data_IF_654518008638
#
_entry.id   IF_654518008638
#
_cell.length_a   1.000
_cell.length_b   1.000
_cell.length_c   1.000
_cell.angle_alpha   90.00
_cell.angle_beta   90.00
_cell.angle_gamma   90.00
#
_symmetry.space_group_name_H-M   'P 1'
#
loop_
_entity.id
_entity.type
_entity.pdbx_description
1 polymer ?
#
# COMPACT_ATOMS: atom_id res chain seq x y z
N UNK A 1 -32.30 38.03 21.13
CA UNK A 1 -32.89 36.81 20.69
C UNK A 1 -31.82 36.54 19.88
N UNK A 2 -31.28 35.51 20.20
CA UNK A 2 -29.71 35.05 19.13
C UNK A 2 -30.09 33.71 18.59
N UNK A 3 -29.88 33.38 17.45
CA UNK A 3 -29.46 32.03 16.78
C UNK A 3 -30.44 31.30 16.07
N UNK A 4 -29.68 31.64 14.61
CA UNK A 4 -30.52 30.91 13.74
C UNK A 4 -29.12 30.08 12.48
N UNK A 5 -28.15 30.59 13.02
CA UNK A 5 -27.15 29.07 12.34
C UNK A 5 -27.63 28.24 11.93
N UNK A 6 -27.43 27.71 10.60
CA UNK A 6 -28.22 26.64 9.94
C UNK A 6 -26.66 26.22 9.77
N UNK A 7 -26.21 25.31 10.66
CA UNK A 7 -25.39 24.26 10.85
C UNK A 7 -25.05 23.30 9.64
N UNK A 8 -24.68 23.94 8.80
CA UNK A 8 -24.22 23.34 7.22
C UNK A 8 -23.15 22.67 7.58
N UNK A 9 -22.64 21.26 8.09
CA UNK A 9 -21.81 20.24 8.34
C UNK A 9 -21.12 19.87 6.72
N UNK A 10 -20.18 20.92 6.31
CA UNK A 10 -19.47 21.15 4.91
C UNK A 10 -18.76 19.47 5.19
N UNK A 11 -19.41 18.30 4.56
CA UNK A 11 -18.68 17.01 4.38
C UNK A 11 -17.03 17.25 3.88
N UNK A 12 -16.20 16.98 4.84
CA UNK A 12 -15.05 17.06 4.49
C UNK A 12 -14.85 16.71 2.81
N UNK A 13 -14.38 17.75 2.31
CA UNK A 13 -13.86 17.45 0.89
C UNK A 13 -13.16 16.65 0.86
N UNK A 14 -12.75 15.57 0.91
CA UNK A 14 -11.43 14.72 1.03
C UNK A 14 -10.72 15.03 -0.42
N UNK A 15 -9.81 15.29 -0.22
CA UNK A 15 -8.76 15.47 -1.30
C UNK A 15 -9.11 14.38 -2.19
N UNK A 16 -9.31 14.81 -3.60
CA UNK A 16 -9.29 13.46 -4.72
C UNK A 16 -7.94 12.55 -4.30
N UNK A 17 -6.70 13.40 -4.44
CA UNK A 17 -5.42 13.21 -4.46
C UNK A 17 -5.17 11.95 -3.05
N UNK A 18 -5.56 12.66 -1.89
CA UNK A 18 -5.76 11.68 -0.72
C UNK A 18 -6.73 10.77 -0.62
N UNK A 19 -7.41 11.19 -1.14
CA UNK A 19 -8.70 9.53 -1.30
C UNK A 19 -8.14 8.15 -2.42
N UNK A 20 -7.21 8.69 -3.29
CA UNK A 20 -6.78 8.28 -4.61
C UNK A 20 -5.67 7.22 -3.68
N UNK A 21 -4.45 7.86 -3.22
CA UNK A 21 -4.00 7.76 -2.09
C UNK A 21 -4.14 6.53 -0.95
N UNK A 22 -5.04 6.48 -0.35
CA UNK A 22 -5.92 5.84 0.56
C UNK A 22 -6.17 4.86 0.40
N UNK A 23 -6.78 4.59 -1.10
CA UNK A 23 -7.30 3.61 -2.01
C UNK A 23 -6.15 2.62 -2.12
N UNK A 24 -4.96 3.10 -2.83
CA UNK A 24 -3.75 2.61 -3.28
C UNK A 24 -3.29 1.67 -1.98
N UNK A 25 -3.12 2.19 -1.03
CA UNK A 25 -2.48 1.67 0.42
C UNK A 25 -3.40 0.66 1.01
N UNK A 26 -4.80 0.79 0.81
CA UNK A 26 -5.78 -0.40 1.08
C UNK A 26 -5.32 -1.05 0.05
N UNK A 27 -5.52 -1.06 -1.10
CA UNK A 27 -5.05 -2.35 -1.89
C UNK A 27 -3.79 -2.59 -1.91
N UNK A 28 -2.59 -2.39 -1.63
CA UNK A 28 -1.25 -3.00 -1.42
C UNK A 28 -1.42 -3.62 -0.15
N UNK A 29 -2.27 -2.94 1.25
CA UNK A 29 -1.88 -3.74 2.18
C UNK A 29 -2.58 -5.05 1.91
N UNK A 30 -4.46 -5.12 1.38
CA UNK A 30 -4.84 -6.02 0.87
C UNK A 30 -4.22 -7.36 -0.01
N UNK A 31 -3.19 -6.55 -0.72
CA UNK A 31 -2.33 -7.78 -1.66
C UNK A 31 -1.51 -8.18 -0.27
N UNK A 32 -0.54 -7.74 0.53
CA UNK A 32 -0.06 -8.40 1.10
C UNK A 32 -0.70 -9.29 2.03
N UNK A 33 -1.68 -9.15 2.61
CA UNK A 33 -2.51 -9.57 3.67
C UNK A 33 -3.03 -11.02 3.00
N UNK A 34 -3.34 -10.83 1.55
CA UNK A 34 -4.21 -11.97 0.88
C UNK A 34 -2.84 -12.71 0.15
N UNK A 35 -1.14 -12.61 -0.11
CA UNK A 35 -0.40 -13.06 -0.36
C UNK A 35 -0.60 -13.08 -2.20
N UNK A 36 -1.10 -12.07 -2.43
CA UNK A 36 -1.85 -12.02 -4.19
C UNK A 36 -0.91 -10.71 -4.81
N UNK A 37 0.35 -11.13 -5.70
CA UNK A 37 1.22 -10.71 -6.21
C UNK A 37 0.59 -10.23 -7.18
N UNK A 38 -0.60 -10.53 -7.85
CA UNK A 38 -1.38 -9.93 -9.30
C UNK A 38 -2.18 -8.52 -8.45
N UNK A 39 -2.38 -8.74 -7.50
CA UNK A 39 -3.27 -7.49 -7.07
C UNK A 39 -2.28 -6.39 -7.24
N UNK A 40 -0.95 -6.84 -6.14
CA UNK A 40 -0.03 -5.85 -6.35
C UNK A 40 0.49 -5.19 -7.40
N UNK A 41 0.66 -6.39 -8.13
CA UNK A 41 1.43 -5.55 -9.44
C UNK A 41 0.21 -4.84 -10.53
N UNK A 42 -1.18 -5.30 -10.19
CA UNK A 42 -2.25 -4.01 -10.67
C UNK A 42 -2.58 -2.72 -9.97
N UNK A 43 -1.83 -2.91 -8.34
CA UNK A 43 -1.69 -1.61 -7.93
C UNK A 43 -0.59 -0.67 -8.30
N UNK A 44 0.79 -1.05 -8.76
CA UNK A 44 1.88 -0.87 -9.21
C UNK A 44 1.71 -0.10 -10.99
N UNK A 45 0.49 -0.63 -11.22
CA UNK A 45 0.24 -0.25 -12.27
C UNK A 45 -0.53 1.13 -12.50
N UNK A 46 -1.57 1.06 -11.43
CA UNK A 46 -2.34 2.00 -11.16
C UNK A 46 -1.57 3.17 -10.91
N UNK A 47 -0.79 3.23 -9.89
CA UNK A 47 0.50 4.12 -9.05
C UNK A 47 1.18 4.42 -10.78
N UNK A 48 2.15 3.61 -11.37
CA UNK A 48 2.88 4.12 -12.58
C UNK A 48 2.21 4.86 -13.62
N UNK A 49 0.65 4.52 -13.84
CA UNK A 49 -0.61 5.35 -14.59
C UNK A 49 -0.58 6.98 -14.13
N UNK A 50 -0.72 7.20 -12.85
CA UNK A 50 -0.82 8.20 -11.77
C UNK A 50 -0.34 9.09 -12.34
N UNK A 51 1.49 8.30 -11.98
CA UNK A 51 2.89 9.46 -12.22
C UNK A 51 2.92 10.32 -13.76
N UNK A 52 2.58 9.21 -14.93
CA UNK A 52 2.68 9.58 -15.99
C UNK A 52 1.60 10.55 -16.21
N UNK A 53 0.83 10.59 -15.16
CA UNK A 53 -0.28 11.90 -15.58
C UNK A 53 0.38 13.29 -14.79
N UNK A 54 0.98 12.99 -14.02
CA UNK A 54 1.60 14.21 -13.20
C UNK A 54 0.92 14.29 -11.57
N UNK A 55 0.13 13.13 -11.49
CA UNK A 55 -0.75 12.72 -9.74
C UNK A 55 0.37 11.96 -9.16
N UNK A 56 1.07 12.54 -8.44
CA UNK A 56 1.89 11.74 -7.06
C UNK A 56 1.09 11.35 -5.81
N UNK A 57 0.42 9.79 -6.22
CA UNK A 57 -0.09 8.87 -4.86
C UNK A 57 0.90 9.09 -3.71
N UNK A 58 1.93 9.37 -3.84
CA UNK A 58 3.03 9.96 -2.32
C UNK A 58 3.58 8.52 -2.19
N UNK A 59 4.56 8.24 -0.93
CA UNK A 59 4.80 6.88 -1.12
C UNK A 59 3.97 5.59 -0.03
N UNK A 60 3.81 4.96 -0.44
CA UNK A 60 3.19 3.61 0.05
C UNK A 60 4.31 2.94 0.87
N UNK A 61 4.43 3.83 2.02
CA UNK A 61 5.46 3.16 2.65
C UNK A 61 5.40 1.78 3.34
N UNK A 62 4.36 1.36 2.90
CA UNK A 62 4.06 -0.53 3.41
C UNK A 62 4.83 -1.22 2.45
N UNK A 63 5.18 -0.80 1.38
CA UNK A 63 5.67 -1.75 0.30
C UNK A 63 7.18 -1.63 0.11
N UNK A 64 7.56 -2.50 1.36
CA UNK A 64 8.86 -2.94 1.23
C UNK A 64 9.20 -4.34 0.31
N UNK A 65 10.34 -4.79 -0.44
CA UNK A 65 10.84 -6.06 -0.92
C UNK A 65 11.41 -6.56 0.55
N UNK A 66 11.61 -7.59 0.15
CA UNK A 66 12.33 -8.26 1.47
C UNK A 66 14.16 -7.82 1.10
N UNK A 67 14.75 -7.12 2.10
CA UNK A 67 15.88 -6.72 2.22
C UNK A 67 17.14 -8.07 1.80
N UNK A 68 16.59 -9.06 1.90
CA UNK A 68 17.43 -10.56 2.13
C UNK A 68 17.21 -11.20 0.70
N UNK A 69 15.89 -11.85 0.63
CA UNK A 69 15.84 -12.00 -0.46
C UNK A 69 15.21 -12.00 -1.99
N UNK A 70 14.73 -10.28 -1.62
CA UNK A 70 14.22 -9.63 -2.59
C UNK A 70 12.87 -9.82 -3.19
N UNK A 71 12.15 -10.92 -2.51
CA UNK A 71 11.27 -11.22 -2.28
C UNK A 71 10.10 -9.88 -2.28
N UNK A 72 8.94 -9.65 -3.68
CA UNK A 72 7.89 -8.94 -3.82
C UNK A 72 7.13 -8.66 -2.33
N UNK A 73 6.51 -7.85 -1.38
CA UNK A 73 5.43 -7.82 -0.80
C UNK A 73 3.95 -9.06 -1.35
N UNK A 74 3.51 -9.24 -0.61
CA UNK A 74 2.58 -10.31 -1.25
C UNK A 74 3.02 -11.77 -1.62
N UNK A 75 4.62 -11.80 -1.71
CA UNK A 75 5.02 -12.92 -1.92
C UNK A 75 5.80 -13.56 -0.89
N UNK A 76 5.85 -15.06 -0.46
CA UNK A 76 7.06 -15.72 0.45
C UNK A 76 8.37 -15.33 0.18
N UNK A 77 8.75 -15.38 1.23
CA UNK A 77 10.54 -15.77 1.14
C UNK A 77 10.79 -16.81 1.11
N UNK A 78 11.88 -16.45 -0.09
CA UNK A 78 12.81 -17.72 -0.37
C UNK A 78 14.03 -18.27 0.38
N UNK A 79 14.33 -19.62 1.05
CA UNK A 79 15.57 -19.48 1.33
C UNK A 79 16.49 -19.17 0.46
N UNK A 80 17.61 -18.58 1.67
CA UNK A 80 18.89 -18.18 0.87
C UNK A 80 20.01 -18.60 1.79
N UNK A 81 21.16 -18.41 0.65
CA UNK A 81 22.38 -18.99 1.59
C UNK A 81 22.44 -18.24 2.88
N UNK A 82 22.51 -18.34 4.22
CA UNK A 82 22.79 -17.82 5.43
C UNK A 82 21.89 -17.21 5.97
N UNK A 83 20.58 -17.48 5.59
CA UNK A 83 19.19 -16.45 5.62
C UNK A 83 18.23 -18.02 5.06
N UNK A 84 18.07 -18.87 5.57
CA UNK A 84 16.71 -20.02 6.01
C UNK A 84 15.93 -19.28 6.14
N UNK A 85 14.71 -19.75 5.70
CA UNK A 85 13.01 -19.56 5.97
C UNK A 85 12.66 -20.60 6.05
N UNK A 86 11.62 -20.95 6.69
CA UNK A 86 10.81 -22.63 6.70
C UNK A 86 9.65 -21.54 5.62
N UNK A 87 9.29 -22.83 4.93
CA UNK A 87 8.25 -22.70 3.92
C UNK A 87 6.39 -22.17 4.05
N UNK A 88 6.46 -20.92 3.92
CA UNK A 88 5.14 -20.48 4.20
C UNK A 88 5.65 -19.17 5.32
N UNK A 89 6.79 -18.82 5.88
CA UNK A 89 7.54 -17.82 6.38
C UNK A 89 8.03 -17.02 5.54
N UNK A 90 8.03 -15.57 6.72
CA UNK A 90 8.78 -14.37 5.65
C UNK A 90 10.15 -14.67 6.88
N UNK A 91 10.84 -13.56 6.17
CA UNK A 91 12.35 -13.07 6.40
C UNK A 91 11.91 -12.32 7.50
N UNK A 92 12.04 -12.61 9.18
CA UNK A 92 12.21 -10.93 10.37
C UNK A 92 12.71 -10.07 9.93
N UNK A 93 13.84 -9.67 8.90
CA UNK A 93 14.06 -8.20 8.68
C UNK A 93 12.93 -7.79 7.73
N UNK A 94 12.15 -8.51 6.99
CA UNK A 94 10.69 -7.88 6.41
C UNK A 94 9.64 -7.34 7.11
N UNK A 95 9.81 -7.55 8.52
CA UNK A 95 8.16 -8.05 9.29
C UNK A 95 8.98 -6.89 10.63
N UNK A 96 10.14 -6.47 10.75
CA UNK A 96 10.74 -5.41 11.97
C UNK A 96 10.84 -3.97 11.15
#
# INVERSE_FOLDING_TARGET
MCDGERSGKVARVTDPGELARSALQRIHQAAVRHRDPELHHAADDIVRAALARGLDPGPVQSYRPCPVCAAEPGQLCISVPGRPVHPGDMHPERTK
#
